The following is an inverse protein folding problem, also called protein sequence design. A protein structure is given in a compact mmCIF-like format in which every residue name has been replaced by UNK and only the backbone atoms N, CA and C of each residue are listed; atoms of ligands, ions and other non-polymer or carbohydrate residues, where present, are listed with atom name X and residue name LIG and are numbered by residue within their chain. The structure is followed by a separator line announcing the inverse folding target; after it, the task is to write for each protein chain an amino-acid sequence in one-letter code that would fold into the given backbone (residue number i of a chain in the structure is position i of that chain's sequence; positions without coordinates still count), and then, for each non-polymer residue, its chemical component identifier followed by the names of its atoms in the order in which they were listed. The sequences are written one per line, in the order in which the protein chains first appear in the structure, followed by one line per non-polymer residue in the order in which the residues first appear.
data_IF_385183422149
#
_entry.id   IF_385183422149
#
_cell.length_a   1.000
_cell.length_b   1.000
_cell.length_c   1.000
_cell.angle_alpha   90.00
_cell.angle_beta   90.00
_cell.angle_gamma   90.00
#
_symmetry.space_group_name_H-M   'P 1'
#
loop_
_entity.id
_entity.type
_entity.pdbx_description
1 polymer ?
#
# COMPACT_ATOMS: atom_id res chain seq x y z
N UNK A 1 2.84 27.08 26.77
CA UNK A 1 3.38 26.18 25.48
C UNK A 1 2.22 26.14 24.95
N UNK A 2 1.95 26.92 23.71
CA UNK A 2 1.19 27.23 22.81
C UNK A 2 1.46 26.09 21.18
N UNK A 3 0.90 24.62 21.34
CA UNK A 3 0.82 23.64 20.51
C UNK A 3 0.32 24.24 19.21
N UNK A 4 1.00 24.84 18.50
CA UNK A 4 0.79 25.11 17.01
C UNK A 4 0.18 23.76 15.98
N UNK A 5 -0.91 23.53 16.33
CA UNK A 5 -1.23 22.62 15.48
C UNK A 5 -1.28 22.80 13.97
N UNK A 6 -0.21 22.43 12.96
CA UNK A 6 -0.60 22.54 11.77
C UNK A 6 -1.57 22.79 11.22
N UNK A 7 -1.56 24.13 9.70
CA UNK A 7 -3.38 24.18 9.59
C UNK A 7 -3.01 23.06 8.49
N UNK A 8 -3.81 21.79 8.68
CA UNK A 8 -3.60 20.49 7.50
C UNK A 8 -5.13 20.80 7.16
N UNK A 9 -4.97 21.21 5.78
CA UNK A 9 -6.39 20.82 4.80
C UNK A 9 -5.89 19.57 4.00
N UNK A 10 -6.60 18.60 4.12
CA UNK A 10 -6.49 17.21 3.92
C UNK A 10 -7.27 17.86 2.36
N UNK A 11 -6.60 17.45 1.02
CA UNK A 11 -6.50 17.82 -0.10
C UNK A 11 -8.17 17.90 -0.43
N UNK A 12 -8.33 19.19 -0.71
CA UNK A 12 -9.77 19.31 -1.66
C UNK A 12 -10.97 18.14 -2.54
N UNK A 13 -10.02 17.27 -3.15
CA UNK A 13 -10.81 16.07 -3.98
C UNK A 13 -11.00 14.93 -3.79
N UNK A 14 -11.05 15.13 -2.12
CA UNK A 14 -11.64 13.58 -1.54
C UNK A 14 -13.31 13.60 -2.21
N UNK A 15 -13.80 14.50 -2.41
CA UNK A 15 -15.32 14.31 -3.05
C UNK A 15 -15.58 13.96 -4.67
N UNK A 16 -14.75 14.14 -5.17
CA UNK A 16 -14.75 13.42 -6.67
C UNK A 16 -14.55 12.07 -7.18
N UNK A 17 -14.93 10.95 -6.19
CA UNK A 17 -14.89 9.87 -6.71
C UNK A 17 -15.72 9.15 -7.73
N UNK A 18 -16.66 10.00 -8.36
CA UNK A 18 -17.34 9.27 -9.36
C UNK A 18 -16.74 9.10 -10.96
N UNK A 19 -15.29 9.46 -10.60
CA UNK A 19 -14.54 9.17 -11.89
C UNK A 19 -13.46 7.68 -11.27
N UNK A 20 -13.51 6.78 -12.10
CA UNK A 20 -12.77 5.86 -11.58
C UNK A 20 -10.83 6.16 -12.40
N UNK A 21 -10.85 7.18 -11.93
CA UNK A 21 -9.53 8.15 -12.45
C UNK A 21 -8.78 8.16 -11.12
N UNK A 22 -7.93 7.19 -10.48
CA UNK A 22 -7.23 7.67 -9.32
C UNK A 22 -6.72 9.09 -9.52
N UNK A 23 -6.67 9.97 -8.30
CA UNK A 23 -5.44 10.95 -8.01
C UNK A 23 -4.46 11.06 -8.80
N UNK A 24 -2.95 11.66 -8.81
CA UNK A 24 -1.76 11.73 -9.31
C UNK A 24 -1.42 11.09 -7.53
N UNK A 25 -1.54 11.48 -6.60
CA UNK A 25 -0.87 11.56 -5.27
C UNK A 25 -1.76 11.90 -4.36
N UNK A 26 -1.95 11.27 -3.29
CA UNK A 26 -2.03 12.21 -2.51
C UNK A 26 -1.42 12.25 -0.49
N UNK A 27 -0.78 13.29 -0.75
CA UNK A 27 0.72 13.67 0.36
C UNK A 27 0.03 15.02 1.42
N UNK A 28 0.78 15.20 2.56
CA UNK A 28 0.19 16.06 3.11
C UNK A 28 0.53 17.48 2.81
N UNK A 29 2.03 17.52 2.17
CA UNK A 29 2.66 18.73 2.07
C UNK A 29 3.55 18.20 1.13
N UNK A 30 3.31 18.60 -0.45
CA UNK A 30 4.51 18.43 -1.64
C UNK A 30 5.70 19.36 -1.68
N UNK A 31 5.69 20.10 -0.63
CA UNK A 31 7.10 21.35 -0.74
C UNK A 31 8.37 20.54 0.06
N UNK A 32 7.62 19.35 0.80
CA UNK A 32 8.59 18.75 1.37
C UNK A 32 9.68 17.66 0.59
N UNK A 33 9.18 17.67 -0.43
CA UNK A 33 9.78 16.85 -1.45
C UNK A 33 11.27 17.30 -1.33
N UNK A 34 12.09 18.39 -1.07
CA UNK A 34 13.35 18.30 -1.42
C UNK A 34 14.37 18.09 -0.35
N UNK A 35 13.32 18.25 0.66
CA UNK A 35 14.21 17.63 1.80
C UNK A 35 14.02 16.37 2.10
N UNK A 36 12.63 15.92 1.82
CA UNK A 36 12.63 13.85 1.16
C UNK A 36 13.69 13.34 0.24
N UNK A 37 14.13 14.56 -0.28
CA UNK A 37 14.94 13.88 -1.32
C UNK A 37 16.55 13.85 -0.57
N UNK A 38 17.07 13.96 0.00
CA UNK A 38 18.17 14.35 0.63
C UNK A 38 17.91 12.96 1.70
N UNK A 39 17.41 13.08 1.93
CA UNK A 39 17.31 11.84 3.35
C UNK A 39 17.22 10.41 2.73
N UNK A 40 15.99 10.27 1.56
CA UNK A 40 16.22 9.29 0.60
C UNK A 40 17.42 9.29 0.16
N UNK A 41 18.45 9.77 -0.17
CA UNK A 41 19.36 9.77 -0.85
C UNK A 41 20.83 9.32 0.07
N UNK A 42 20.10 9.99 1.31
CA UNK A 42 20.85 9.32 2.79
C UNK A 42 20.27 7.15 2.99
N UNK A 43 19.71 7.39 2.83
CA UNK A 43 19.10 6.06 2.81
C UNK A 43 19.85 4.86 2.43
N UNK A 44 19.62 5.10 0.93
CA UNK A 44 20.44 4.31 -0.05
C UNK A 44 21.59 3.73 0.53
N UNK A 45 22.72 4.51 1.16
CA UNK A 45 23.82 4.81 1.51
C UNK A 45 23.55 2.91 2.43
N UNK A 46 22.89 3.20 3.46
CA UNK A 46 21.88 2.36 4.30
C UNK A 46 22.16 0.97 3.61
N UNK A 47 21.22 1.08 2.44
CA UNK A 47 20.57 -0.15 1.73
C UNK A 47 21.47 -0.88 0.61
N UNK A 48 22.95 -1.41 0.97
CA UNK A 48 23.90 -1.48 -0.22
C UNK A 48 23.18 -2.46 -1.05
N UNK A 49 22.47 -3.81 -0.23
CA UNK A 49 21.96 -5.09 -0.74
C UNK A 49 20.69 -4.13 -2.10
N UNK A 50 19.68 -3.80 -1.66
CA UNK A 50 18.96 -3.07 -2.58
C UNK A 50 19.59 -2.25 -3.75
N UNK A 51 20.62 -1.35 -3.27
CA UNK A 51 20.91 -0.45 -4.77
C UNK A 51 21.71 -1.81 -5.60
N UNK A 52 22.83 -2.84 -4.98
CA UNK A 52 23.03 -3.41 -5.78
C UNK A 52 22.28 -4.57 -6.74
N UNK A 53 20.81 -4.61 -6.27
CA UNK A 53 20.15 -5.06 -7.01
C UNK A 53 19.60 -4.05 -8.37
N UNK A 54 19.28 -2.99 -8.01
CA UNK A 54 18.75 -2.14 -8.46
C UNK A 54 19.86 -1.76 -10.17
N UNK A 55 21.66 -1.49 -9.25
CA UNK A 55 22.78 -1.83 -10.45
C UNK A 55 22.26 -2.77 -11.38
N UNK A 56 22.07 -4.01 -10.70
CA UNK A 56 22.23 -5.26 -11.65
C UNK A 56 21.07 -5.10 -12.52
N UNK A 57 20.10 -4.98 -12.36
CA UNK A 57 18.71 -5.46 -13.01
C UNK A 57 18.21 -3.95 -13.78
N UNK A 58 18.94 -2.84 -13.58
CA UNK A 58 17.99 -2.09 -13.96
C UNK A 58 18.15 -1.71 -15.56
N UNK A 59 19.47 -2.19 -16.17
CA UNK A 59 18.91 -2.30 -17.51
C UNK A 59 18.50 -3.37 -18.01
N UNK A 60 18.33 -4.51 -17.37
CA UNK A 60 17.24 -5.64 -18.09
C UNK A 60 15.72 -5.11 -17.75
N UNK A 61 15.41 -3.84 -17.18
CA UNK A 61 13.98 -3.63 -16.75
C UNK A 61 13.11 -5.21 -16.16
N UNK A 62 13.65 -5.84 -15.46
CA UNK A 62 12.62 -7.41 -14.87
C UNK A 62 10.96 -7.11 -15.01
N UNK A 63 11.24 -5.88 -14.56
CA UNK A 63 9.43 -5.78 -13.97
C UNK A 63 8.83 -4.72 -14.98
N UNK A 64 9.53 -5.02 -15.79
CA UNK A 64 8.83 -4.04 -17.14
C UNK A 64 7.38 -4.39 -17.55
N UNK A 65 6.38 -2.97 -17.13
CA UNK A 65 4.91 -3.12 -17.24
C UNK A 65 3.96 -4.07 -16.19
N UNK A 66 5.03 -4.36 -15.29
CA UNK A 66 4.21 -5.21 -14.15
C UNK A 66 3.46 -3.65 -13.39
N UNK A 67 2.18 -4.23 -12.77
CA UNK A 67 1.46 -2.95 -11.88
C UNK A 67 1.99 -3.77 -10.47
N UNK A 68 2.36 -3.07 -9.59
CA UNK A 68 2.63 -3.36 -7.76
C UNK A 68 2.11 -2.32 -7.30
N UNK A 69 1.40 -2.62 -6.21
CA UNK A 69 0.77 -1.91 -5.09
C UNK A 69 1.17 -2.45 -4.09
N UNK A 70 1.80 -1.50 -3.22
CA UNK A 70 2.38 -1.53 -1.83
C UNK A 70 1.85 -1.22 -0.73
N UNK A 71 1.64 -1.18 0.65
CA UNK A 71 0.38 -1.09 1.44
C UNK A 71 1.37 -1.19 2.44
N UNK A 72 2.57 -0.26 2.83
CA UNK A 72 3.62 -0.46 3.86
C UNK A 72 4.33 0.93 3.72
N UNK A 73 4.84 0.80 5.17
CA UNK A 73 5.04 2.03 5.93
C UNK A 73 5.95 2.69 5.13
N UNK A 74 5.13 4.34 4.66
CA UNK A 74 6.01 5.17 4.16
C UNK A 74 6.93 5.97 4.40
N UNK A 75 8.48 5.25 4.13
CA UNK A 75 9.50 5.91 5.23
C UNK A 75 10.48 6.25 3.74
N UNK A 76 11.65 6.70 4.41
CA UNK A 76 12.53 6.99 3.56
C UNK A 76 13.41 5.51 2.97
N UNK A 77 13.19 4.93 3.74
CA UNK A 77 13.79 3.54 3.00
C UNK A 77 12.77 2.27 2.25
N UNK A 78 11.47 2.46 2.80
CA UNK A 78 10.42 2.35 1.77
C UNK A 78 10.44 3.05 0.25
N UNK A 79 10.64 4.21 0.03
CA UNK A 79 10.98 5.26 -0.86
C UNK A 79 12.58 4.70 -1.66
N UNK A 80 13.38 4.14 -1.09
CA UNK A 80 14.33 3.30 -1.96
C UNK A 80 14.17 2.17 -2.69
N UNK A 81 12.99 1.39 -1.90
CA UNK A 81 12.60 0.53 -2.50
C UNK A 81 11.41 0.98 -3.59
N UNK A 82 10.60 1.59 -3.35
CA UNK A 82 9.62 1.99 -4.24
C UNK A 82 10.60 2.22 -5.90
N UNK A 83 11.36 3.58 -5.54
CA UNK A 83 12.16 3.82 -6.67
C UNK A 83 13.10 2.68 -6.98
N UNK A 84 13.45 1.41 -6.46
CA UNK A 84 14.07 0.37 -7.20
C UNK A 84 13.08 -0.43 -8.19
N UNK A 85 11.66 -0.19 -7.43
CA UNK A 85 10.98 -1.26 -8.27
C UNK A 85 10.33 -0.19 -9.40
N UNK A 86 10.36 0.77 -9.72
CA UNK A 86 9.80 1.53 -10.55
C UNK A 86 11.45 1.87 -11.76
N UNK A 87 12.33 1.97 -11.62
CA UNK A 87 13.92 1.33 -12.24
C UNK A 87 13.51 0.21 -13.01
N UNK A 88 13.10 -0.92 -12.13
CA UNK A 88 13.36 -2.05 -12.43
C UNK A 88 12.16 -2.37 -13.83
N UNK A 89 11.32 -1.66 -14.19
CA UNK A 89 9.97 -0.92 -15.03
C UNK A 89 9.11 -1.47 -14.26
N UNK A 90 8.55 -1.42 -12.96
CA UNK A 90 7.22 -1.56 -12.68
C UNK A 90 6.28 -0.08 -12.52
N UNK A 91 5.04 -0.46 -12.86
CA UNK A 91 4.36 0.54 -12.65
C UNK A 91 3.75 0.44 -11.21
N UNK A 92 4.07 1.56 -10.47
CA UNK A 92 3.86 1.33 -9.15
C UNK A 92 3.05 2.25 -8.51
N UNK A 93 1.61 1.75 -7.28
CA UNK A 93 1.42 2.82 -6.78
C UNK A 93 1.35 2.02 -4.86
N UNK A 94 1.70 3.09 -4.08
CA UNK A 94 1.65 3.22 -3.11
C UNK A 94 0.76 3.65 -1.70
N UNK A 95 0.28 2.89 -0.90
CA UNK A 95 -0.24 3.33 0.49
C UNK A 95 0.66 2.94 1.81
N UNK A 96 0.16 3.78 2.99
CA UNK A 96 1.03 3.50 4.04
C UNK A 96 0.12 1.72 5.17
N UNK A 97 0.66 0.99 5.03
CA UNK A 97 0.25 0.02 6.25
C UNK A 97 -0.43 0.71 7.62
N UNK A 98 0.01 1.92 7.94
CA UNK A 98 -0.23 2.63 9.33
C UNK A 98 -0.70 4.04 9.17
N UNK A 99 -1.96 4.33 10.21
CA UNK A 99 -1.97 5.95 10.13
C UNK A 99 -1.17 6.49 10.35
N UNK A 100 -0.41 6.33 10.95
CA UNK A 100 0.83 7.27 11.91
C UNK A 100 2.50 7.24 11.47
N UNK A 101 2.50 6.05 10.53
CA UNK A 101 4.04 5.96 10.48
C UNK A 101 4.46 6.43 9.31
N UNK A 102 3.63 7.18 8.39
CA UNK A 102 4.50 7.93 7.31
C UNK A 102 5.00 9.27 7.77
N UNK A 103 6.51 9.01 6.71
CA UNK A 103 7.55 10.01 7.10
C UNK A 103 7.18 11.13 5.62
N UNK A 104 6.20 12.43 5.96
CA UNK A 104 5.52 13.18 5.16
C UNK A 104 6.77 13.47 4.12
N UNK A 105 8.01 13.93 4.29
CA UNK A 105 9.04 14.19 3.73
C UNK A 105 9.26 13.58 2.53
N UNK A 106 9.09 12.03 2.88
CA UNK A 106 9.35 11.10 2.12
C UNK A 106 8.10 10.36 1.10
N UNK A 107 7.32 10.62 1.50
CA UNK A 107 5.81 10.44 0.20
C UNK A 107 6.02 11.59 -0.52
N UNK A 108 5.97 12.89 -0.20
CA UNK A 108 6.53 14.24 -0.94
C UNK A 108 7.71 13.82 -1.63
N UNK A 109 8.67 13.42 -1.52
CA UNK A 109 9.68 13.25 -2.43
C UNK A 109 9.07 12.08 -3.72
N UNK A 110 8.71 11.27 -3.35
CA UNK A 110 8.51 10.00 -4.22
C UNK A 110 7.47 10.56 -4.99
N UNK A 111 6.07 10.97 -4.63
CA UNK A 111 5.17 12.08 -5.02
C UNK A 111 6.08 13.28 -6.09
N UNK A 112 6.84 13.62 -6.04
CA UNK A 112 7.23 14.58 -6.56
C UNK A 112 8.15 14.16 -7.91
N UNK A 113 8.34 12.80 -8.05
CA UNK A 113 9.33 11.85 -8.95
C UNK A 113 8.06 11.66 -9.74
N UNK A 114 7.30 11.51 -9.46
CA UNK A 114 5.56 11.14 -10.45
C UNK A 114 5.34 9.58 -10.33
N UNK A 115 5.73 9.35 -8.77
CA UNK A 115 4.78 7.85 -8.54
C UNK A 115 4.03 8.33 -7.52
N UNK A 116 2.71 7.25 -8.10
CA UNK A 116 1.71 7.77 -7.05
C UNK A 116 1.48 7.34 -5.74
N UNK A 117 1.58 7.93 -4.34
CA UNK A 117 1.78 7.84 -3.15
C UNK A 117 0.16 8.19 -2.58
N UNK A 118 -0.18 7.31 -2.08
CA UNK A 118 -1.64 7.84 -1.08
C UNK A 118 -1.18 7.78 0.72
N UNK A 119 -0.81 8.98 1.24
CA UNK A 119 0.32 8.81 2.49
C UNK A 119 0.39 10.20 3.19
N UNK A 120 -0.18 9.84 4.15
CA UNK A 120 0.77 10.92 5.16
C UNK A 120 0.17 10.78 6.71
N UNK A 121 0.85 10.94 7.32
CA UNK A 121 1.21 10.92 9.14
C UNK A 121 -0.12 11.52 9.10
N UNK A 122 -1.20 10.72 10.55
CA UNK A 122 -2.43 11.36 10.74
C UNK A 122 -3.25 11.20 9.92
N UNK A 123 -3.87 10.21 9.40
CA UNK A 123 -4.89 10.23 8.45
C UNK A 123 -5.88 9.56 9.60
N UNK A 124 -7.31 9.68 9.07
CA UNK A 124 -8.28 8.86 9.35
C UNK A 124 -8.25 7.69 9.19
N UNK A 125 -9.38 6.61 9.72
CA UNK A 125 -9.27 5.52 9.14
C UNK A 125 -10.03 5.65 7.79
N UNK A 126 -11.28 6.44 7.82
CA UNK A 126 -11.75 6.58 6.63
C UNK A 126 -10.61 6.41 5.39
N UNK A 127 -9.69 7.62 5.58
CA UNK A 127 -8.84 8.53 4.92
C UNK A 127 -7.98 7.01 4.26
N UNK A 128 -7.26 6.74 5.39
CA UNK A 128 -6.68 5.19 5.41
C UNK A 128 -6.93 4.27 3.72
N UNK A 129 -8.24 3.96 4.13
CA UNK A 129 -8.81 3.04 3.58
C UNK A 129 -8.67 3.37 2.24
N UNK A 130 -9.22 4.60 2.02
CA UNK A 130 -9.80 5.22 0.69
C UNK A 130 -8.27 5.27 0.41
N UNK A 131 -6.89 5.60 0.92
CA UNK A 131 -5.79 5.66 0.73
C UNK A 131 -5.46 3.82 -0.16
N UNK A 132 -5.34 3.13 0.59
CA UNK A 132 -5.65 1.94 0.15
C UNK A 132 -6.45 1.56 -1.06
N UNK A 133 -7.47 1.61 -1.24
CA UNK A 133 -7.90 1.68 -2.59
C UNK A 133 -7.38 2.35 -3.73
N UNK A 134 -7.09 3.74 -3.64
CA UNK A 134 -6.46 4.39 -4.76
C UNK A 134 -4.99 3.33 -5.45
N UNK A 135 -4.42 3.15 -4.01
CA UNK A 135 -3.38 2.12 -4.28
C UNK A 135 -3.39 1.13 -5.03
N UNK A 136 -4.84 0.49 -4.86
CA UNK A 136 -4.98 -1.06 -5.53
C UNK A 136 -5.44 -0.17 -6.78
N UNK A 137 -6.21 1.02 -7.51
CA UNK A 137 -6.86 1.17 -8.62
C UNK A 137 -5.81 1.71 -10.08
N UNK A 138 -5.20 1.11 -10.53
CA UNK A 138 -4.61 1.10 -11.52
C UNK A 138 -5.00 1.58 -12.83
N UNK A 139 -4.02 2.53 -13.45
CA UNK A 139 -4.84 3.04 -14.70
C UNK A 139 -5.54 1.92 -15.51
N UNK A 140 -6.67 2.84 -15.98
CA UNK A 140 -7.75 1.76 -17.27
C UNK A 140 -8.91 1.19 -16.18
N UNK A 141 -9.15 1.80 -14.75
CA UNK A 141 -9.58 0.39 -13.76
C UNK A 141 -9.08 -0.90 -13.26
N UNK A 142 -7.70 -0.91 -13.65
CA UNK A 142 -7.35 -2.41 -13.69
C UNK A 142 -6.45 -2.16 -12.23
N UNK A 143 -6.40 -3.27 -11.57
CA UNK A 143 -6.06 -4.08 -10.42
C UNK A 143 -4.17 -4.22 -10.38
N UNK A 144 -3.98 -4.13 -9.38
CA UNK A 144 -2.02 -4.70 -9.03
C UNK A 144 -2.21 -6.36 -9.77
N UNK A 145 -1.20 -6.97 -10.61
CA UNK A 145 -0.62 -8.30 -10.19
C UNK A 145 0.51 -8.78 -9.68
N UNK A 146 0.95 -7.97 -8.91
CA UNK A 146 1.76 -7.93 -7.32
C UNK A 146 1.26 -7.11 -6.46
N UNK A 147 1.44 -7.47 -4.93
CA UNK A 147 1.23 -6.60 -3.90
C UNK A 147 2.53 -6.87 -3.25
N UNK A 148 2.73 -5.91 -2.37
CA UNK A 148 3.96 -5.93 -1.39
C UNK A 148 2.66 -5.30 0.25
N UNK A 149 2.64 -5.86 0.90
CA UNK A 149 1.52 -5.84 1.95
C UNK A 149 2.31 -6.04 3.54
N UNK A 150 2.04 -5.32 4.04
CA UNK A 150 2.40 -5.38 5.37
C UNK A 150 1.51 -5.13 6.71
N UNK A 151 0.80 -6.16 6.91
CA UNK A 151 -0.19 -6.41 8.15
C UNK A 151 -1.59 -6.97 7.00
N UNK A 152 -1.47 -7.24 5.62
CA UNK A 152 -2.65 -7.81 5.02
C UNK A 152 -3.78 -7.15 4.69
N UNK A 153 -3.78 -5.84 5.00
CA UNK A 153 -5.01 -4.78 4.86
C UNK A 153 -5.12 -4.68 3.42
N UNK A 154 -4.08 -4.32 2.30
CA UNK A 154 -4.50 -4.95 1.04
C UNK A 154 -5.00 -6.15 1.00
N UNK A 155 -4.56 -7.12 0.92
CA UNK A 155 -5.01 -8.27 0.60
C UNK A 155 -6.49 -8.88 1.14
N UNK A 156 -6.37 -7.85 2.46
CA UNK A 156 -7.74 -8.17 3.44
C UNK A 156 -8.65 -7.51 2.67
N UNK A 157 -9.03 -6.53 2.29
CA UNK A 157 -9.52 -5.59 1.36
C UNK A 157 -10.06 -5.93 0.48
N UNK A 158 -8.88 -6.55 -0.74
CA UNK A 158 -9.37 -7.53 -1.87
C UNK A 158 -10.51 -8.82 -1.53
N UNK A 159 -9.95 -9.71 -0.58
CA UNK A 159 -10.79 -10.68 -0.01
C UNK A 159 -12.27 -10.86 0.27
N UNK A 160 -12.04 -9.26 0.89
CA UNK A 160 -14.15 -9.23 1.54
C UNK A 160 -14.12 -8.57 0.35
N UNK A 161 -13.83 -7.47 -0.43
CA UNK A 161 -14.64 -7.32 -1.84
C UNK A 161 -14.96 -8.62 -2.35
N UNK A 162 -13.93 -9.23 -2.84
CA UNK A 162 -14.46 -10.65 -3.58
C UNK A 162 -15.46 -11.57 -3.27
N UNK A 163 -15.32 -11.50 -1.67
CA UNK A 163 -16.70 -12.24 -1.38
C UNK A 163 -17.92 -11.57 -0.77
N UNK A 164 -17.91 -10.19 -1.14
CA UNK A 164 -18.95 -9.15 -1.18
C UNK A 164 -19.43 -9.86 -2.89
N UNK A 165 -19.17 -9.47 -3.31
CA UNK A 165 -18.91 -9.90 -5.26
C UNK A 165 -19.79 -11.42 -5.20
N UNK A 166 -19.42 -12.22 -4.26
CA UNK A 166 -20.23 -13.52 -4.67
C UNK A 166 -21.10 -13.76 -4.33
N UNK A 167 -21.58 -12.65 -3.21
CA UNK A 167 -23.03 -12.92 -2.66
C UNK A 167 -22.80 -13.07 -1.03
N UNK A 168 -21.46 -12.86 -0.68
CA UNK A 168 -21.39 -12.65 1.09
C UNK A 168 -22.70 -11.42 1.47
N UNK A 169 -22.89 -11.77 2.79
CA UNK A 169 -23.72 -10.52 3.20
C UNK A 169 -23.18 -9.98 4.57
N UNK A 170 -21.54 -10.25 4.70
CA UNK A 170 -20.77 -9.54 5.67
C UNK A 170 -21.34 -8.19 5.91
N UNK A 171 -21.01 -7.36 4.69
CA UNK A 171 -20.88 -5.70 4.62
C UNK A 171 -22.34 -5.74 5.17
N UNK A 172 -23.69 -6.42 4.88
CA UNK A 172 -24.58 -5.39 5.84
C UNK A 172 -24.93 -6.16 7.40
N UNK A 173 -23.85 -6.91 7.95
CA UNK A 173 -24.44 -7.30 9.39
C UNK A 173 -23.70 -6.00 10.16
N UNK A 174 -23.77 -5.85 11.66
CA UNK A 174 -23.52 -4.95 12.48
C UNK A 174 -21.58 -5.26 12.50
N UNK A 175 -21.27 -3.89 12.49
CA UNK A 175 -19.82 -4.00 12.64
C UNK A 175 -19.40 -3.75 14.37
N UNK A 176 -18.02 -4.39 14.52
CA UNK A 176 -17.46 -4.78 15.88
C UNK A 176 -16.79 -3.54 16.08
N UNK A 177 -16.21 -2.98 15.04
CA UNK A 177 -15.25 -1.72 15.26
C UNK A 177 -15.88 -0.41 14.38
N UNK A 178 -15.33 0.80 14.45
CA UNK A 178 -15.05 1.81 13.50
C UNK A 178 -14.39 1.45 12.10
N UNK A 179 -13.56 0.57 11.99
CA UNK A 179 -12.26 0.39 11.16
C UNK A 179 -13.33 -0.81 10.86
N UNK A 180 -13.86 -1.98 10.96
CA UNK A 180 -14.71 -2.65 9.89
C UNK A 180 -15.80 -1.51 9.37
N UNK A 181 -16.73 -1.04 10.22
CA UNK A 181 -17.64 0.04 8.92
C UNK A 181 -17.03 0.79 8.27
N UNK A 182 -15.62 1.52 8.16
CA UNK A 182 -15.12 1.96 7.22
C UNK A 182 -15.17 1.07 5.96
N UNK A 183 -14.18 -0.28 6.36
CA UNK A 183 -14.69 -1.04 5.01
C UNK A 183 -15.56 -1.21 4.54
N UNK A 184 -16.70 -1.51 4.97
CA UNK A 184 -17.96 -2.33 4.92
C UNK A 184 -18.59 -0.67 3.73
N UNK A 185 -18.37 0.35 4.79
CA UNK A 185 -18.71 1.56 3.58
C UNK A 185 -18.19 1.61 2.49
N UNK A 186 -17.10 1.92 2.33
CA UNK A 186 -16.00 1.46 1.37
C UNK A 186 -16.55 0.61 0.23
N UNK A 187 -16.57 -0.72 0.87
CA UNK A 187 -16.60 -1.77 -0.24
C UNK A 187 -18.49 -1.72 -1.01
N UNK A 188 -19.39 -1.37 0.10
CA UNK A 188 -20.76 -1.27 -0.71
C UNK A 188 -20.82 0.10 -1.82
N UNK A 189 -19.90 1.06 -1.41
CA UNK A 189 -19.37 1.79 -2.65
C UNK A 189 -18.71 1.73 -3.80
N UNK A 190 -18.12 1.63 -3.55
CA UNK A 190 -16.89 0.46 -4.86
C UNK A 190 -18.11 -0.30 -5.65
N UNK A 191 -18.87 -1.35 -4.87
CA UNK A 191 -19.41 -2.30 -5.82
C UNK A 191 -20.56 -1.49 -6.39
N UNK A 192 -20.99 -0.35 -6.00
CA UNK A 192 -22.24 0.26 -6.34
C UNK A 192 -21.78 1.41 -7.82
N UNK A 193 -20.17 1.22 -7.96
CA UNK A 193 -20.18 1.63 -9.29
C UNK A 193 -19.41 1.08 -10.06
N UNK A 194 -19.11 -0.02 -9.45
CA UNK A 194 -18.36 -1.24 -10.38
C UNK A 194 -18.58 -2.36 -9.83
N UNK A 195 -19.46 -3.36 -10.34
CA UNK A 195 -19.98 -5.17 -9.90
C UNK A 195 -18.85 -6.16 -9.88
N UNK A 196 -17.76 -5.89 -10.74
CA UNK A 196 -17.08 -6.98 -10.35
C UNK A 196 -15.07 -6.38 -10.64
N UNK A 197 -15.51 -5.04 -9.94
CA UNK A 197 -13.74 -4.68 -9.58
C UNK A 197 -12.73 -5.64 -9.01
N UNK A 198 -13.32 -6.30 -7.64
CA UNK A 198 -12.83 -6.75 -6.89
C UNK A 198 -12.48 -8.06 -7.58
N UNK A 199 -13.30 -8.57 -8.35
CA UNK A 199 -12.94 -9.97 -9.20
C UNK A 199 -12.06 -9.83 -10.35
N UNK A 200 -12.19 -8.75 -10.60
CA UNK A 200 -10.62 -8.09 -11.78
C UNK A 200 -9.66 -8.29 -11.17
N UNK A 201 -9.48 -7.62 -10.50
CA UNK A 201 -8.34 -7.53 -9.29
C UNK A 201 -7.38 -9.01 -9.30
N UNK A 202 -8.48 -10.20 -8.88
CA UNK A 202 -8.31 -11.29 -8.20
C UNK A 202 -7.92 -12.32 -9.67
N UNK A 203 -7.98 -12.10 -10.74
CA UNK A 203 -8.13 -12.29 -11.72
C UNK A 203 -6.73 -12.25 -12.22
N UNK A 204 -6.44 -11.32 -12.39
CA UNK A 204 -4.88 -10.39 -12.73
C UNK A 204 -4.22 -10.54 -11.85
N UNK A 205 -4.54 -10.45 -10.22
CA UNK A 205 -3.30 -10.62 -8.85
C UNK A 205 -2.47 -12.24 -9.50
N UNK A 206 -1.35 -11.97 -9.50
CA UNK A 206 -0.41 -13.04 -8.87
C UNK A 206 0.31 -13.76 -7.44
N UNK A 207 0.25 -12.68 -6.87
CA UNK A 207 1.01 -12.74 -5.37
C UNK A 207 0.66 -11.74 -4.54
N UNK A 208 1.16 -12.15 -3.29
CA UNK A 208 1.34 -11.01 -2.25
C UNK A 208 2.66 -11.87 -1.55
N UNK A 209 3.45 -10.84 -1.52
CA UNK A 209 4.63 -10.43 -0.25
C UNK A 209 4.16 -9.95 0.65
N UNK A 210 4.20 -10.53 1.84
CA UNK A 210 3.73 -10.22 3.56
C UNK A 210 5.12 -10.32 4.18
N UNK A 211 4.93 -8.77 4.61
CA UNK A 211 6.48 -8.58 5.36
C UNK A 211 6.19 -8.73 6.87
N UNK A 212 4.98 -8.98 7.50
CA UNK A 212 4.64 -8.81 9.01
C UNK A 212 3.78 -9.94 9.84
N UNK A 213 4.13 -10.27 10.88
CA UNK A 213 3.34 -11.82 11.48
C UNK A 213 2.27 -11.36 11.72
N UNK A 214 1.22 -10.52 11.61
CA UNK A 214 0.26 -10.09 11.76
C UNK A 214 -0.54 -10.42 10.69
N UNK A 215 -0.34 -10.06 9.48
CA UNK A 215 -0.45 -10.20 7.67
C UNK A 215 0.20 -11.75 7.28
N UNK A 216 1.20 -12.39 7.99
CA UNK A 216 1.57 -14.09 7.36
C UNK A 216 0.61 -14.71 8.41
N UNK A 217 -0.26 -14.47 9.72
CA UNK A 217 -0.82 -15.20 10.24
C UNK A 217 -2.13 -15.06 9.53
N UNK A 218 -2.74 -13.68 9.26
CA UNK A 218 -4.37 -13.68 8.32
C UNK A 218 -3.91 -15.01 6.73
N UNK A 219 -2.71 -14.55 6.41
CA UNK A 219 -2.53 -15.20 5.20
C UNK A 219 -2.71 -17.30 5.39
N UNK A 220 -2.02 -17.60 6.71
CA UNK A 220 -2.24 -18.72 7.18
C UNK A 220 -3.94 -19.14 7.14
N UNK A 221 -4.40 -18.35 8.12
CA UNK A 221 -6.11 -18.32 8.22
C UNK A 221 -7.02 -18.23 6.92
N UNK A 222 -6.36 -17.68 5.66
CA UNK A 222 -6.92 -18.01 4.44
C UNK A 222 -6.70 -19.43 4.41
N UNK A 223 -5.13 -19.65 3.89
CA UNK A 223 -4.89 -21.14 3.59
C UNK A 223 -5.32 -22.31 3.93
N UNK A 224 -5.85 -21.83 5.28
CA UNK A 224 -6.65 -23.68 6.34
C UNK A 224 -8.22 -22.96 6.07
N UNK A 225 -8.33 -21.95 5.74
CA UNK A 225 -10.11 -22.11 5.60
C UNK A 225 -10.24 -22.20 3.78
N UNK A 226 -9.18 -22.50 3.05
CA UNK A 226 -9.16 -22.92 1.30
C UNK A 226 -10.13 -21.24 0.68
N UNK A 227 -9.74 -20.19 1.62
CA UNK A 227 -9.90 -18.57 1.27
C UNK A 227 -9.12 -17.91 0.45
N UNK A 228 -7.78 -18.31 0.54
CA UNK A 228 -6.91 -17.44 -0.14
C UNK A 228 -7.01 -17.67 -1.54
N UNK A 229 -6.99 -16.79 -2.11
CA UNK A 229 -7.20 -15.85 -3.90
C UNK A 229 -6.13 -16.13 -4.58
N UNK A 230 -4.89 -16.32 -4.19
CA UNK A 230 -3.85 -15.51 -4.95
C UNK A 230 -2.21 -16.04 -3.84
N UNK A 231 -1.49 -16.80 -4.22
CA UNK A 231 -0.04 -17.24 -3.81
C UNK A 231 0.17 -16.10 -3.05
N UNK A 232 0.83 -16.22 -1.77
CA UNK A 232 1.58 -15.46 -1.14
C UNK A 232 2.89 -15.83 -0.84
N UNK A 233 3.83 -14.94 -0.41
CA UNK A 233 5.17 -15.15 0.20
C UNK A 233 5.88 -14.99 1.15
N UNK A 234 5.56 -15.14 2.10
CA UNK A 234 6.12 -14.88 3.73
C UNK A 234 7.47 -14.38 3.92
N UNK A 235 7.76 -12.97 3.66
CA UNK A 235 8.90 -12.45 3.46
C UNK A 235 9.42 -12.50 4.82
N UNK A 236 8.64 -12.27 6.11
CA UNK A 236 8.70 -12.02 7.52
C UNK A 236 9.31 -13.17 7.84
N UNK A 237 9.95 -14.31 7.78
CA UNK A 237 10.34 -15.64 8.02
C UNK A 237 11.55 -15.72 7.41
N UNK A 238 11.82 -14.73 6.55
CA UNK A 238 13.10 -14.88 5.21
C UNK A 238 14.62 -15.06 6.41
N UNK A 239 15.85 -15.07 6.32
CA UNK A 239 16.21 -15.18 7.46
C UNK A 239 17.15 -13.93 7.17
N UNK A 240 17.37 -13.43 6.31
CA UNK A 240 17.40 -11.64 6.27
C UNK A 240 16.75 -10.65 6.98
N UNK A 241 15.46 -10.91 6.85
CA UNK A 241 14.21 -10.03 7.90
C UNK A 241 13.89 -11.06 9.32
N UNK A 242 13.77 -12.21 9.85
CA UNK A 242 13.64 -12.58 11.11
C UNK A 242 14.88 -12.37 11.76
N UNK A 243 15.86 -12.53 11.66
CA UNK A 243 17.29 -12.65 12.29
C UNK A 243 17.48 -11.04 12.03
N UNK A 244 17.05 -9.96 11.80
CA UNK A 244 17.45 -9.06 11.41
C UNK A 244 16.04 -7.94 12.73
N UNK A 245 15.41 -7.56 12.05
CA UNK A 245 14.41 -6.84 11.86
C UNK A 245 13.64 -7.09 13.31
N UNK A 246 12.76 -8.67 13.46
CA UNK A 246 12.32 -9.37 14.39
C UNK A 246 13.15 -9.08 15.49
N UNK A 247 14.60 -9.62 15.51
CA UNK A 247 15.48 -9.56 16.65
C UNK A 247 16.03 -8.06 17.39
N UNK A 248 16.24 -6.90 16.44
CA UNK A 248 16.69 -5.95 16.97
C UNK A 248 15.83 -5.01 16.43
N UNK A 249 14.80 -4.46 15.77
CA UNK A 249 14.01 -3.32 14.53
C UNK A 249 12.90 -3.40 15.66
N UNK A 250 12.48 -4.93 16.49
CA UNK A 250 11.10 -4.67 16.75
C UNK A 250 11.07 -4.68 17.99
N UNK A 251 12.49 -4.60 18.78
CA UNK A 251 12.29 -4.38 20.12
C UNK A 251 12.67 -3.08 21.10
N UNK A 252 11.76 -3.18 21.78
CA UNK A 252 11.47 -1.90 22.69
C UNK A 252 12.78 -1.71 23.84
#
# INVERSE_FOLDING_TARGET
MQTLKPNFRPPRDMQSVNNLEPPSYLVSDIELSDFGRKEIEIAQHEMPGLMAIRDKYSSERPLEGVRITGSLHMTIQTAVLIETLAELGASVRWASCNIFSTQDHAAAAIAQSGIPVFAWKGMTLEEYWECTLHALTHPSGKGPELIVDDGGDATLLIHKGFEMEKGSNWVNTPSESHEEQCIKDLLKRVHGNSEDFWSNIVNECRGVSEETTTGVHRLYEMVDSGKLLFPAINVNDSVTKSKFDNLYGCRE
#
